data_IF_603487309409
#
_entry.id   IF_603487309409
#
_cell.length_a   1.000
_cell.length_b   1.000
_cell.length_c   1.000
_cell.angle_alpha   90.00
_cell.angle_beta   90.00
_cell.angle_gamma   90.00
#
_symmetry.space_group_name_H-M   'P 1'
#
loop_
_entity.id
_entity.type
_entity.pdbx_description
1 polymer ?
#
# COMPACT_ATOMS: atom_id res chain seq x y z
N UNK A 1 13.31 -5.21 23.59
CA UNK A 1 11.80 -5.52 22.33
C UNK A 1 10.76 -3.84 22.63
N UNK A 2 11.32 -3.88 21.49
CA UNK A 2 10.45 -2.60 21.03
C UNK A 2 9.03 -2.25 20.77
N UNK A 3 7.78 -2.52 22.42
CA UNK A 3 6.94 -2.59 21.73
C UNK A 3 6.09 -2.06 20.61
N UNK A 4 5.99 -2.96 19.36
CA UNK A 4 5.41 -2.24 18.21
C UNK A 4 4.19 -2.28 19.02
N UNK A 5 3.73 -0.56 18.63
CA UNK A 5 2.29 -0.11 18.99
C UNK A 5 1.05 -0.79 17.63
N UNK A 6 0.05 -1.21 18.40
CA UNK A 6 -1.07 -1.40 16.98
C UNK A 6 -1.34 -0.19 16.38
N UNK A 7 -0.48 0.13 15.08
CA UNK A 7 -0.61 0.63 14.22
C UNK A 7 -1.68 0.51 13.05
N UNK A 8 -2.80 1.30 12.34
CA UNK A 8 -3.23 0.89 11.19
C UNK A 8 -2.74 1.46 10.63
N UNK A 9 -2.84 0.96 9.02
CA UNK A 9 -3.30 1.24 7.68
C UNK A 9 -4.55 1.68 7.32
N UNK A 10 -4.94 2.84 7.21
CA UNK A 10 -6.62 2.39 6.51
C UNK A 10 -7.23 3.01 5.48
N UNK A 11 -7.08 2.69 4.36
CA UNK A 11 -6.90 2.29 2.80
C UNK A 11 -8.76 2.87 2.55
N UNK A 12 -8.92 3.98 2.01
CA UNK A 12 -10.56 4.37 1.69
C UNK A 12 -10.97 3.91 0.26
N UNK A 13 -11.80 3.44 -0.16
CA UNK A 13 -11.83 3.33 -1.37
C UNK A 13 -12.26 4.50 -2.14
N UNK A 14 -12.39 4.47 -3.54
CA UNK A 14 -11.93 5.51 -4.56
C UNK A 14 -11.81 5.13 -6.01
N UNK A 15 -12.01 4.03 -6.61
CA UNK A 15 -11.36 3.33 -7.63
C UNK A 15 -10.13 3.75 -8.45
N UNK A 16 -9.53 4.70 -9.48
CA UNK A 16 -8.81 4.80 -9.58
C UNK A 16 -7.53 5.68 -8.93
N UNK A 17 -8.47 6.37 -7.41
CA UNK A 17 -7.43 7.36 -6.83
C UNK A 17 -6.95 6.26 -5.48
N UNK A 18 -6.95 5.04 -6.06
CA UNK A 18 -6.24 3.97 -5.01
C UNK A 18 -4.72 4.41 -5.46
N UNK A 19 -4.64 4.69 -7.16
CA UNK A 19 -3.58 5.14 -7.21
C UNK A 19 -2.45 6.21 -6.15
N UNK A 20 -3.24 6.83 -5.87
CA UNK A 20 -2.78 8.23 -5.12
C UNK A 20 -2.21 7.61 -3.34
N UNK A 21 -3.43 6.68 -3.09
CA UNK A 21 -2.54 6.24 -2.05
C UNK A 21 -1.60 5.07 -1.64
N UNK A 22 -1.08 4.79 -3.11
CA UNK A 22 0.24 4.11 -3.06
C UNK A 22 1.21 4.93 -3.73
N UNK A 23 0.97 5.73 -4.02
CA UNK A 23 1.96 6.85 -4.29
C UNK A 23 2.71 7.95 -2.83
N UNK A 24 1.55 8.26 -1.86
CA UNK A 24 1.63 8.53 -0.49
C UNK A 24 2.38 7.65 -0.09
N UNK A 25 2.30 6.48 0.02
CA UNK A 25 3.05 5.19 0.47
C UNK A 25 4.65 4.96 0.26
N UNK A 26 4.54 5.68 -1.00
CA UNK A 26 6.11 5.71 -1.75
C UNK A 26 6.81 7.02 -0.95
N UNK A 27 5.90 8.03 -1.29
CA UNK A 27 6.70 9.39 -0.63
C UNK A 27 7.28 9.26 0.74
N UNK A 28 5.88 8.42 1.84
CA UNK A 28 6.63 8.40 3.36
C UNK A 28 7.97 7.33 3.07
N UNK A 29 8.33 6.45 2.25
CA UNK A 29 9.39 5.79 2.37
C UNK A 29 10.61 6.50 1.98
N UNK A 30 10.77 7.09 0.98
CA UNK A 30 11.18 8.01 0.23
C UNK A 30 12.44 9.10 1.15
N UNK A 31 11.04 9.42 2.04
CA UNK A 31 11.12 10.97 3.36
C UNK A 31 11.70 10.05 4.45
N UNK A 32 11.85 8.83 4.58
CA UNK A 32 12.21 8.12 5.13
C UNK A 32 11.49 7.87 7.18
N UNK A 33 10.00 8.21 6.30
CA UNK A 33 8.93 8.10 7.60
C UNK A 33 9.03 6.53 7.90
N UNK A 34 8.50 5.65 7.23
CA UNK A 34 8.64 3.83 6.36
C UNK A 34 9.90 3.59 6.45
N UNK A 35 10.54 2.94 7.02
CA UNK A 35 11.68 1.83 7.22
C UNK A 35 11.68 0.41 7.25
N UNK A 36 12.46 0.26 6.45
CA UNK A 36 12.81 -1.45 7.00
C UNK A 36 12.05 -2.18 5.85
N UNK A 37 12.41 -3.61 5.65
CA UNK A 37 11.88 -4.75 4.84
C UNK A 37 10.55 -5.01 5.13
N UNK A 38 9.97 -4.84 6.22
CA UNK A 38 8.77 -5.44 6.86
C UNK A 38 7.80 -4.18 6.68
N UNK A 39 6.46 -4.79 6.53
CA UNK A 39 5.70 -3.91 6.46
C UNK A 39 5.45 -2.86 8.02
N UNK A 40 5.41 -1.77 8.09
CA UNK A 40 5.25 -0.85 9.70
C UNK A 40 4.00 -1.15 10.23
N UNK A 41 2.91 -1.52 9.78
CA UNK A 41 1.45 -1.44 9.59
C UNK A 41 1.25 -2.81 10.58
N UNK A 42 1.18 -3.41 12.04
CA UNK A 42 0.02 -4.63 11.89
C UNK A 42 -1.44 -4.62 11.76
N UNK A 43 -2.10 -3.74 11.00
CA UNK A 43 -3.23 -3.86 10.52
C UNK A 43 -3.83 -3.04 9.70
N UNK A 44 -4.17 -3.64 8.59
CA UNK A 44 -4.46 -3.00 7.29
C UNK A 44 -5.91 -3.35 7.54
N UNK A 45 -6.54 -2.09 6.74
CA UNK A 45 -7.72 -1.97 6.89
C UNK A 45 -7.83 -1.15 5.17
N UNK A 46 -8.85 -1.75 4.41
CA UNK A 46 -9.13 -1.68 2.85
C UNK A 46 -10.53 -1.84 2.90
N UNK A 47 -11.01 -0.55 1.91
CA UNK A 47 -12.65 -0.93 1.49
C UNK A 47 -12.62 -0.73 -0.30
N UNK A 48 -12.93 -1.41 -0.88
CA UNK A 48 -13.14 -1.52 -2.34
C UNK A 48 -11.82 -1.20 -2.98
N UNK A 49 -11.23 -0.25 -3.85
CA UNK A 49 -10.40 -0.12 -4.68
C UNK A 49 -8.99 0.17 -3.37
N UNK A 50 -9.14 0.32 -2.01
CA UNK A 50 -8.49 0.41 -0.86
C UNK A 50 -7.80 -1.04 -0.73
N UNK A 51 -8.64 -2.03 -0.73
CA UNK A 51 -8.69 -3.12 -0.79
C UNK A 51 -7.69 -3.72 -1.21
N UNK A 52 -7.76 -3.60 -2.62
CA UNK A 52 -6.33 -3.93 -3.30
C UNK A 52 -5.68 -3.26 -2.89
N UNK A 53 -4.86 -2.48 -2.76
CA UNK A 53 -3.72 -2.20 -1.58
C UNK A 53 -3.64 -2.34 -0.67
N UNK A 54 -4.28 -2.49 0.35
CA UNK A 54 -4.05 -3.17 1.53
C UNK A 54 -3.75 -4.51 1.29
N UNK A 55 -4.47 -5.64 0.59
CA UNK A 55 -4.02 -7.19 -0.10
C UNK A 55 -2.73 -7.05 -0.39
N UNK A 56 -2.56 -6.16 -1.37
CA UNK A 56 -0.76 -6.47 -2.01
C UNK A 56 -0.24 -6.25 -0.99
N UNK A 57 -0.14 -5.11 -0.04
CA UNK A 57 0.57 -5.51 1.29
C UNK A 57 1.28 -6.37 1.69
N UNK A 58 -0.43 -6.45 2.69
CA UNK A 58 -0.55 -7.79 3.25
C UNK A 58 0.24 -9.02 3.09
N UNK A 59 0.17 -9.67 1.44
CA UNK A 59 0.74 -10.60 0.83
C UNK A 59 2.35 -10.63 0.52
N UNK A 60 2.45 -9.22 1.05
CA UNK A 60 4.16 -8.69 0.62
C UNK A 60 4.55 -8.05 1.88
N UNK A 61 4.29 -8.71 3.30
CA UNK A 61 4.42 -7.84 4.39
C UNK A 61 5.75 -8.15 5.06
N UNK A 62 6.26 -9.29 4.40
CA UNK A 62 8.46 -9.40 4.56
C UNK A 62 8.79 -8.44 3.61
N UNK A 63 8.26 -8.15 2.76
CA UNK A 63 8.96 -7.63 1.55
C UNK A 63 8.10 -6.31 1.65
N UNK A 64 7.60 -5.30 2.11
CA UNK A 64 7.00 -4.40 1.99
C UNK A 64 7.42 -3.27 1.12
N UNK A 65 8.39 -2.58 0.64
CA UNK A 65 9.11 -2.22 -0.40
C UNK A 65 8.98 -2.80 -1.52
N UNK A 66 8.95 -3.75 -2.20
CA UNK A 66 8.89 -4.71 -3.68
C UNK A 66 7.33 -4.52 -3.36
N UNK A 67 6.27 -5.25 -2.38
CA UNK A 67 4.99 -5.22 -2.68
C UNK A 67 4.60 -3.76 -2.77
N UNK A 68 4.84 -2.77 -2.68
CA UNK A 68 4.40 -1.18 -2.73
C UNK A 68 5.12 -1.25 -4.37
N UNK A 69 6.48 -1.69 -4.80
CA UNK A 69 6.52 -1.44 -6.23
C UNK A 69 5.91 -2.28 -7.05
N UNK A 70 5.42 -3.19 -7.08
CA UNK A 70 4.69 -3.59 -7.46
C UNK A 70 2.95 -3.12 -7.72
N UNK A 71 2.46 -2.82 -6.78
CA UNK A 71 1.66 -1.34 -6.77
C UNK A 71 1.67 -0.24 -7.23
N UNK A 72 2.67 0.09 -6.97
CA UNK A 72 2.67 1.40 -8.29
C UNK A 72 2.62 0.59 -9.25
N UNK A 73 3.42 -0.18 -9.89
CA UNK A 73 3.08 -0.76 -11.36
C UNK A 73 1.78 -1.34 -12.33
N UNK A 74 1.18 -1.55 -10.64
CA UNK A 74 -0.06 -2.23 -11.49
C UNK A 74 -1.11 -1.03 -11.54
N UNK A 75 -0.77 0.36 -11.12
CA UNK A 75 -1.49 1.36 -11.22
C UNK A 75 -1.62 2.18 -12.20
N UNK A 76 0.28 2.48 -12.39
CA UNK A 76 0.56 2.99 -13.76
C UNK A 76 0.12 1.96 -15.04
N UNK A 77 -0.06 1.15 -15.04
CA UNK A 77 -0.06 0.20 -16.29
C UNK A 77 -2.09 0.21 -16.28
N UNK A 78 -2.66 0.47 -15.34
CA UNK A 78 -4.19 0.22 -15.69
C UNK A 78 -4.45 1.54 -16.57
N UNK A 79 -5.05 0.92 -17.01
CA UNK A 79 -5.68 1.63 -18.44
C UNK A 79 -7.29 1.72 -18.41
N UNK A 80 -7.81 2.35 -18.74
CA UNK A 80 -9.53 1.82 -19.36
C UNK A 80 -9.90 0.87 -20.13
N UNK A 81 -9.37 0.94 -20.82
CA UNK A 81 -9.63 -0.02 -22.22
C UNK A 81 -9.52 -1.53 -21.40
N UNK A 82 -8.80 -1.78 -20.39
CA UNK A 82 -8.90 -3.00 -19.22
C UNK A 82 -9.44 -3.44 -18.31
N UNK A 83 -10.43 -2.76 -18.44
CA UNK A 83 -11.73 -2.56 -17.46
C UNK A 83 -12.64 -2.04 -17.79
N UNK A 84 -13.14 -1.38 -19.01
CA UNK A 84 -14.45 -0.83 -19.66
C UNK A 84 -13.92 -1.87 -21.38
#
# INVERSE_FOLDING_TARGET
MKQQGHTALVLSGGGARGAYQAGVLRGLIEIGVLKGPECPFSILVGTSAGSLTATMLAANADRFERGLSELLTTWQQLKPSRVF
#
